data_IF_017259015253
#
_entry.id   IF_017259015253
#
_cell.length_a   1.000
_cell.length_b   1.000
_cell.length_c   1.000
_cell.angle_alpha   90.00
_cell.angle_beta   90.00
_cell.angle_gamma   90.00
#
_symmetry.space_group_name_H-M   'P 1'
#
loop_
_entity.id
_entity.type
_entity.pdbx_description
1 polymer ?
#
# COMPACT_ATOMS: atom_id res chain seq x y z
N UNK A 1 -14.46 -1.55 -13.93
CA UNK A 1 -13.09 -1.29 -13.57
C UNK A 1 -12.66 0.14 -13.43
N UNK A 2 -12.39 0.59 -12.01
CA UNK A 2 -11.90 1.96 -12.04
C UNK A 2 -10.72 1.78 -12.35
N UNK A 3 -9.87 2.34 -12.86
CA UNK A 3 -8.69 2.43 -13.06
C UNK A 3 -7.86 3.67 -12.54
N UNK A 4 -7.16 3.50 -11.38
CA UNK A 4 -6.39 5.26 -11.29
C UNK A 4 -5.70 5.56 -11.62
N UNK A 5 -5.38 7.12 -11.72
CA UNK A 5 -4.41 7.99 -12.29
C UNK A 5 -3.08 7.32 -11.99
N UNK A 6 -2.55 7.30 -13.45
CA UNK A 6 -1.27 6.96 -13.49
C UNK A 6 0.20 7.92 -12.74
N UNK A 7 0.48 7.04 -11.73
CA UNK A 7 1.20 7.83 -11.11
C UNK A 7 3.25 7.78 -11.33
N UNK A 8 3.75 8.70 -11.59
CA UNK A 8 5.30 8.21 -11.91
C UNK A 8 5.89 8.06 -10.45
N UNK A 9 6.56 6.69 -10.72
CA UNK A 9 7.47 6.05 -9.74
C UNK A 9 9.41 6.34 -9.74
N UNK A 10 9.56 7.43 -9.12
CA UNK A 10 11.21 7.44 -9.46
C UNK A 10 12.03 6.60 -7.98
N UNK A 11 13.38 6.19 -9.16
CA UNK A 11 13.64 5.45 -7.74
C UNK A 11 15.65 5.81 -7.96
N UNK A 12 15.12 6.23 -6.48
CA UNK A 12 16.80 7.22 -6.10
C UNK A 12 17.07 6.11 -5.13
N UNK A 13 18.78 6.10 -5.37
CA UNK A 13 19.33 5.17 -4.54
C UNK A 13 19.47 5.76 -2.80
N UNK A 14 19.26 6.85 -2.89
CA UNK A 14 19.04 7.19 -1.46
C UNK A 14 17.78 6.90 -0.68
N UNK A 15 16.32 6.65 -1.54
CA UNK A 15 15.47 5.71 -1.32
C UNK A 15 15.52 4.44 -1.09
N UNK A 16 16.28 3.80 -1.68
CA UNK A 16 16.41 2.45 -1.41
C UNK A 16 17.22 2.34 0.10
N UNK A 17 18.73 2.88 -0.15
CA UNK A 17 19.35 2.81 1.66
C UNK A 17 18.14 3.22 2.53
N UNK A 18 17.41 4.05 2.73
CA UNK A 18 16.77 4.18 3.59
C UNK A 18 15.78 3.62 3.90
N UNK A 19 15.23 2.77 3.35
CA UNK A 19 14.25 1.53 3.34
C UNK A 19 15.10 0.15 3.36
N UNK A 20 16.22 0.14 3.00
CA UNK A 20 17.19 -0.89 3.76
C UNK A 20 17.07 -0.98 4.83
N UNK A 21 17.75 0.60 5.34
CA UNK A 21 17.84 0.32 6.79
C UNK A 21 16.34 0.65 7.82
N UNK A 22 15.30 0.90 6.89
CA UNK A 22 14.22 1.56 8.05
C UNK A 22 13.56 -0.99 8.16
N UNK A 23 13.93 -1.32 7.52
CA UNK A 23 13.76 -2.82 7.91
C UNK A 23 14.95 -3.65 8.06
N UNK A 24 15.88 -3.28 8.40
CA UNK A 24 17.25 -3.24 8.97
C UNK A 24 17.99 -4.48 7.80
N UNK A 25 17.50 -4.64 6.52
CA UNK A 25 18.54 -5.72 5.92
C UNK A 25 19.79 -4.88 5.20
N UNK A 26 20.68 -5.43 5.23
CA UNK A 26 22.11 -5.07 5.44
C UNK A 26 22.88 -5.76 4.05
N UNK A 27 21.65 -5.76 2.79
CA UNK A 27 22.46 -6.59 1.43
C UNK A 27 23.16 -5.69 1.03
N UNK A 28 24.31 -5.90 0.65
CA UNK A 28 25.26 -4.89 -0.36
C UNK A 28 24.81 -4.58 -1.58
N UNK A 29 24.11 -5.33 -2.03
CA UNK A 29 23.71 -4.78 -3.28
C UNK A 29 22.55 -3.66 -3.22
N UNK A 30 22.32 -3.17 -1.97
CA UNK A 30 21.43 -1.94 -1.86
C UNK A 30 21.87 -0.57 -2.06
N UNK A 31 23.37 -0.86 -1.88
CA UNK A 31 24.34 0.25 -2.02
C UNK A 31 25.22 -0.19 -3.21
N UNK A 32 25.38 -0.90 -4.11
CA UNK A 32 26.20 -1.22 -5.38
C UNK A 32 25.57 -0.21 -6.35
N UNK A 33 26.17 0.01 -7.78
CA UNK A 33 25.96 0.88 -9.02
C UNK A 33 25.81 -0.29 -9.87
N UNK A 34 24.33 0.01 -10.46
CA UNK A 34 23.52 0.33 -9.85
C UNK A 34 22.54 -0.30 -8.40
N UNK A 35 22.26 0.57 -7.84
CA UNK A 35 21.60 -0.11 -6.25
C UNK A 35 20.41 -0.81 -7.02
N UNK A 36 20.20 -2.14 -6.29
CA UNK A 36 19.18 -2.83 -6.22
C UNK A 36 17.76 -2.23 -4.99
N UNK A 37 16.71 -2.12 -5.74
CA UNK A 37 15.82 -2.30 -4.68
C UNK A 37 15.32 -3.69 -3.69
N UNK A 38 14.78 -3.83 -2.48
CA UNK A 38 14.54 -4.17 -1.88
C UNK A 38 13.36 -4.71 -2.31
N UNK A 39 12.92 -6.41 -2.49
CA UNK A 39 11.75 -6.97 -2.57
C UNK A 39 10.59 -6.21 -2.42
N UNK A 40 10.17 -5.40 -1.25
CA UNK A 40 9.11 -5.05 -0.77
C UNK A 40 9.20 -3.61 -0.86
N UNK A 41 10.23 -3.03 -1.62
CA UNK A 41 10.44 -1.42 -2.09
C UNK A 41 9.14 -0.34 -2.33
N UNK A 42 8.29 -1.24 -3.55
CA UNK A 42 7.72 -0.62 -4.27
C UNK A 42 6.22 -0.70 -3.23
N UNK A 43 6.59 -0.65 -1.70
CA UNK A 43 5.33 0.11 -0.93
C UNK A 43 5.64 1.49 -0.37
N UNK A 44 7.37 1.82 -0.94
CA UNK A 44 7.32 3.33 -1.27
C UNK A 44 6.28 4.45 -2.00
N UNK A 45 5.83 3.79 -2.84
CA UNK A 45 4.56 4.22 -3.58
C UNK A 45 3.75 4.67 -3.11
N UNK A 46 3.44 4.75 -1.93
CA UNK A 46 2.21 5.09 -1.09
C UNK A 46 2.75 6.73 -0.32
N UNK A 47 3.81 6.67 -0.42
CA UNK A 47 4.33 8.42 -0.03
C UNK A 47 4.78 9.35 -1.60
N UNK A 48 4.34 9.21 -2.86
CA UNK A 48 4.14 9.96 -3.38
C UNK A 48 2.49 9.71 -4.05
N UNK A 49 1.96 8.94 -3.59
CA UNK A 49 0.35 8.97 -3.84
C UNK A 49 -0.46 10.30 -3.94
N UNK A 50 -0.85 10.87 -4.70
CA UNK A 50 -1.37 12.47 -4.01
C UNK A 50 -2.26 12.37 -3.02
N UNK A 51 -3.56 11.01 -2.87
CA UNK A 51 -4.87 11.11 -2.62
C UNK A 51 -4.30 9.82 -1.37
N UNK A 52 -3.36 9.58 -0.53
CA UNK A 52 -2.99 8.60 0.13
C UNK A 52 -3.67 9.03 1.16
N UNK A 53 -4.47 7.81 2.43
CA UNK A 53 -5.29 8.56 2.98
C UNK A 53 -4.78 8.27 4.47
N UNK A 54 -3.49 7.82 4.50
CA UNK A 54 -2.88 7.45 5.62
C UNK A 54 -1.41 8.65 5.43
N UNK A 55 -1.40 9.21 4.57
CA UNK A 55 -0.47 10.68 4.73
C UNK A 55 -0.75 11.76 5.58
N UNK A 56 0.11 12.10 6.59
CA UNK A 56 -0.48 12.90 7.56
C UNK A 56 -0.82 14.62 6.71
N UNK A 57 -1.48 15.19 6.59
CA UNK A 57 -1.96 16.38 6.16
C UNK A 57 -2.16 17.53 6.83
N UNK A 58 -1.81 18.62 7.02
CA UNK A 58 -1.95 19.91 7.51
C UNK A 58 -2.71 20.43 8.01
N UNK A 59 -3.36 20.47 9.64
CA UNK A 59 -4.95 21.38 9.72
C UNK A 59 -5.73 19.89 9.34
N UNK A 60 -5.51 18.32 9.53
CA UNK A 60 -6.32 17.37 8.93
C UNK A 60 -6.07 16.29 10.28
N UNK A 61 -7.19 15.73 10.88
CA UNK A 61 -7.06 14.29 11.25
C UNK A 61 -6.39 13.85 11.02
N UNK A 62 -5.19 13.07 11.52
CA UNK A 62 -4.71 11.49 10.93
C UNK A 62 -4.66 10.57 12.66
N UNK A 63 -4.45 9.59 12.01
CA UNK A 63 -4.85 8.55 12.67
C UNK A 63 -3.75 7.87 14.02
N UNK A 64 -3.11 8.21 13.57
CA UNK A 64 -1.49 8.17 14.78
C UNK A 64 -1.16 9.11 15.77
N UNK A 65 -1.71 10.60 15.39
CA UNK A 65 -1.67 11.88 16.31
C UNK A 65 -2.41 10.91 17.32
N UNK A 66 -2.25 10.43 18.39
CA UNK A 66 -2.15 10.03 19.88
C UNK A 66 -3.59 11.00 20.33
N UNK A 67 -4.68 11.96 20.13
CA UNK A 67 -5.20 13.16 20.68
C UNK A 67 -5.14 14.21 20.34
N UNK A 68 -3.90 14.79 19.98
CA UNK A 68 -3.40 16.18 19.66
C UNK A 68 -4.09 17.23 18.18
N UNK A 69 -5.54 16.85 18.21
CA UNK A 69 -5.71 18.00 17.42
C UNK A 69 -7.19 18.68 17.49
N UNK A 70 -7.24 19.00 19.05
CA UNK A 70 -8.80 19.33 18.98
C UNK A 70 -9.90 18.72 18.23
N UNK A 71 -9.96 17.60 18.25
CA UNK A 71 -11.33 16.85 17.83
C UNK A 71 -11.57 15.63 18.32
N UNK A 72 -12.55 15.39 19.40
CA UNK A 72 -12.90 14.08 20.17
C UNK A 72 -12.59 12.77 19.56
N UNK A 73 -12.21 11.85 20.19
CA UNK A 73 -12.11 10.31 19.56
C UNK A 73 -13.10 9.68 18.39
N UNK A 74 -13.90 10.07 18.99
CA UNK A 74 -15.52 9.87 18.27
C UNK A 74 -15.64 10.54 16.71
N UNK A 75 -15.07 10.89 15.86
CA UNK A 75 -15.33 11.06 14.53
C UNK A 75 -13.81 11.40 13.63
N UNK A 76 -12.51 10.62 14.53
CA UNK A 76 -11.36 10.05 13.40
C UNK A 76 -11.20 8.93 13.74
N UNK A 77 -12.11 8.20 12.63
CA UNK A 77 -11.59 6.61 12.52
C UNK A 77 -10.25 6.32 11.77
N UNK A 78 -9.43 5.25 13.12
CA UNK A 78 -8.09 4.82 11.82
C UNK A 78 -8.16 3.73 10.58
N UNK A 79 -9.60 3.38 10.89
CA UNK A 79 -10.54 2.13 10.18
C UNK A 79 -12.10 2.80 9.68
N UNK A 80 -12.17 3.40 8.42
CA UNK A 80 -13.34 3.07 8.02
C UNK A 80 -14.33 2.49 9.17
N UNK A 81 -14.87 2.32 10.33
CA UNK A 81 -15.82 2.23 10.75
C UNK A 81 -16.57 2.75 10.33
N UNK A 82 -17.00 2.37 8.69
CA UNK A 82 -18.59 2.65 8.21
C UNK A 82 -19.32 1.38 8.94
N UNK A 83 -20.60 1.71 8.46
CA UNK A 83 -22.04 0.99 9.08
C UNK A 83 -21.87 -0.53 8.36
N UNK A 84 -20.86 -0.39 7.28
CA UNK A 84 -20.52 -2.29 6.64
C UNK A 84 -18.93 -3.07 7.39
N UNK A 85 -18.56 -2.40 8.56
CA UNK A 85 -17.21 -3.06 9.02
C UNK A 85 -16.31 -2.16 8.94
N UNK A 86 -15.09 -2.90 9.97
CA UNK A 86 -13.37 -2.59 9.91
C UNK A 86 -12.83 -3.14 9.14
N UNK A 87 -11.95 -2.40 7.77
CA UNK A 87 -11.08 -2.80 6.70
C UNK A 87 -9.52 -3.18 7.02
N UNK A 88 -9.13 -4.18 6.99
CA UNK A 88 -7.71 -4.65 7.47
C UNK A 88 -6.73 -4.95 6.49
N UNK A 89 -5.24 -5.09 6.28
CA UNK A 89 -4.43 -4.98 5.66
C UNK A 89 -4.62 -7.09 5.69
N UNK A 90 -4.95 -7.53 4.90
CA UNK A 90 -4.98 -9.23 4.91
C UNK A 90 -3.46 -9.94 4.52
N UNK A 91 -3.34 -9.64 3.05
CA UNK A 91 -2.40 -9.81 2.88
C UNK A 91 -1.06 -9.09 1.69
N UNK A 92 -0.16 -8.84 1.26
CA UNK A 92 0.98 -8.08 0.52
C UNK A 92 1.49 -9.36 -0.43
N UNK A 93 1.34 -9.36 -1.66
CA UNK A 93 2.26 -9.98 -2.56
C UNK A 93 2.77 -9.29 -3.64
N UNK A 94 4.00 -9.46 -4.39
CA UNK A 94 5.01 -9.07 -5.13
C UNK A 94 5.41 -9.94 -6.62
N UNK A 95 5.31 -9.83 -7.84
CA UNK A 95 5.61 -10.39 -8.57
C UNK A 95 6.59 -9.61 -9.41
N UNK A 96 8.13 -10.04 -9.73
CA UNK A 96 8.73 -9.17 -10.49
C UNK A 96 8.94 -10.05 -11.71
N UNK A 97 9.08 -9.26 -12.95
CA UNK A 97 9.82 -9.75 -14.19
C UNK A 97 11.46 -9.28 -14.14
N UNK A 98 11.61 -8.34 -13.46
CA UNK A 98 12.89 -7.99 -13.62
C UNK A 98 13.02 -7.16 -12.63
N UNK A 99 14.51 -7.41 -11.38
CA UNK A 99 14.46 -6.43 -10.51
C UNK A 99 14.87 -4.79 -10.86
N UNK A 100 14.27 -4.41 -9.61
CA UNK A 100 14.42 -2.79 -10.07
C UNK A 100 15.89 -2.47 -9.44
N UNK A 101 16.15 -0.99 -10.24
CA UNK A 101 17.32 -0.34 -9.66
C UNK A 101 17.20 0.65 -9.63
N UNK A 102 18.23 1.53 -9.45
CA UNK A 102 18.42 3.00 -9.29
C UNK A 102 18.66 3.33 -10.44
N UNK A 103 17.68 4.53 -10.46
CA UNK A 103 17.64 5.07 -11.92
C UNK A 103 16.12 4.64 -12.46
N UNK A 104 15.93 3.75 -12.33
CA UNK A 104 14.36 3.41 -12.82
C UNK A 104 13.12 4.83 -12.71
N UNK A 105 12.72 4.83 -13.63
CA UNK A 105 11.82 5.47 -13.61
C UNK A 105 10.28 5.10 -13.87
N UNK A 106 9.43 4.17 -13.13
CA UNK A 106 8.48 3.12 -13.39
C UNK A 106 7.18 4.14 -13.84
N UNK A 107 6.03 4.12 -14.58
CA UNK A 107 4.47 4.08 -14.53
C UNK A 107 4.02 3.55 -13.10
N UNK A 108 3.62 3.73 -12.30
CA UNK A 108 2.78 2.63 -11.56
C UNK A 108 0.76 3.21 -12.07
N UNK A 109 0.20 2.18 -12.30
CA UNK A 109 -1.16 1.68 -12.25
C UNK A 109 -2.07 1.13 -11.48
N UNK A 110 -2.56 1.70 -11.19
CA UNK A 110 -3.52 0.69 -9.67
C UNK A 110 -5.26 0.65 -10.64
N UNK A 111 -5.51 -0.92 -10.29
CA UNK A 111 -6.91 -1.02 -10.17
C UNK A 111 -7.30 -2.08 -9.72
N UNK A 112 -8.52 -2.53 -9.66
CA UNK A 112 -9.06 -3.55 -8.41
C UNK A 112 -9.57 -5.00 -8.99
N UNK A 113 -8.46 -5.71 -8.41
CA UNK A 113 -8.82 -6.94 -8.46
C UNK A 113 -9.88 -8.01 -8.27
N UNK A 114 -10.01 -9.15 -8.09
CA UNK A 114 -10.81 -10.13 -7.25
C UNK A 114 -11.40 -9.56 -6.06
N UNK A 115 -12.76 -9.82 -5.98
CA UNK A 115 -13.41 -9.58 -4.54
C UNK A 115 -14.25 -10.71 -4.47
N UNK A 116 -14.18 -11.57 -3.17
CA UNK A 116 -14.82 -12.75 -2.62
C UNK A 116 -15.26 -12.28 -1.51
N UNK A 117 -16.06 -13.15 -0.84
CA UNK A 117 -16.66 -13.49 0.59
C UNK A 117 -16.32 -15.02 1.41
N UNK A 118 -15.78 -15.12 2.70
CA UNK A 118 -15.64 -16.17 3.54
C UNK A 118 -16.53 -16.09 4.99
N UNK A 119 -17.47 -17.23 5.04
CA UNK A 119 -17.54 -17.48 6.46
C UNK A 119 -16.55 -17.67 7.48
N UNK A 120 -16.58 -16.68 8.48
CA UNK A 120 -16.15 -17.03 10.08
C UNK A 120 -16.62 -16.88 10.62
N UNK A 121 -16.47 -17.54 12.27
CA UNK A 121 -16.93 -17.51 13.63
C UNK A 121 -18.10 -16.13 13.83
N UNK A 122 -17.76 -14.91 13.27
CA UNK A 122 -18.22 -13.55 13.30
C UNK A 122 -18.99 -13.24 12.70
N UNK A 123 -19.12 -13.99 11.44
CA UNK A 123 -20.21 -13.34 10.23
C UNK A 123 -19.00 -13.79 9.37
N UNK A 124 -19.98 -13.30 8.04
CA UNK A 124 -19.32 -13.03 6.66
C UNK A 124 -18.46 -11.63 6.61
N UNK A 125 -17.14 -12.20 6.13
CA UNK A 125 -15.69 -11.37 6.02
C UNK A 125 -16.07 -11.15 4.25
N UNK A 126 -15.94 -9.31 3.74
CA UNK A 126 -15.67 -9.51 2.43
C UNK A 126 -14.13 -9.02 2.19
N UNK A 127 -13.83 -10.02 1.19
CA UNK A 127 -12.06 -9.93 0.45
C UNK A 127 -12.18 -8.88 -0.61
N UNK A 128 -11.22 -8.25 -0.85
CA UNK A 128 -10.64 -7.76 -2.11
C UNK A 128 -9.19 -6.75 -2.42
N UNK A 129 -8.85 -7.50 -3.57
CA UNK A 129 -7.84 -7.03 -4.37
C UNK A 129 -7.48 -5.34 -5.13
N UNK A 130 -6.30 -5.29 -4.85
CA UNK A 130 -5.95 -3.85 -5.45
C UNK A 130 -4.58 -4.38 -6.08
N UNK A 131 -4.70 -4.06 -7.38
CA UNK A 131 -3.45 -4.82 -7.94
C UNK A 131 -2.54 -3.08 -8.70
N UNK A 132 -1.39 -3.46 -8.26
CA UNK A 132 -0.41 -1.92 -8.98
C UNK A 132 0.57 -2.52 -9.75
N UNK A 133 0.40 -2.58 -11.05
CA UNK A 133 1.69 -2.72 -12.27
C UNK A 133 2.30 -1.80 -12.48
N UNK A 134 3.71 -2.06 -12.34
CA UNK A 134 4.55 -0.76 -12.44
C UNK A 134 5.38 -1.51 -14.00
N UNK A 135 5.20 -0.51 -14.73
CA UNK A 135 6.10 -0.59 -15.89
C UNK A 135 7.05 0.84 -16.47
N UNK A 136 7.99 0.57 -16.95
CA UNK A 136 8.95 1.11 -17.63
C UNK A 136 8.61 2.04 -18.58
N UNK A 137 10.06 2.54 -19.01
CA UNK A 137 9.57 3.58 -20.48
C UNK A 137 9.14 2.95 -21.61
N UNK A 138 9.65 1.82 -21.63
CA UNK A 138 9.39 0.82 -22.92
C UNK A 138 8.11 0.36 -23.01
N UNK A 139 7.10 0.44 -22.07
CA UNK A 139 5.97 0.08 -21.28
C UNK A 139 6.01 -1.43 -21.08
N UNK A 140 7.08 -2.20 -20.41
CA UNK A 140 7.33 -3.45 -20.30
C UNK A 140 7.07 -3.68 -18.77
N UNK A 141 6.44 -4.54 -18.61
CA UNK A 141 6.20 -4.86 -17.12
C UNK A 141 7.13 -4.92 -16.32
N UNK A 142 7.52 -4.64 -14.91
CA UNK A 142 8.33 -4.52 -14.13
C UNK A 142 8.05 -5.29 -12.64
N UNK A 143 7.12 -5.33 -12.36
CA UNK A 143 6.16 -5.43 -11.21
C UNK A 143 5.04 -5.50 -11.00
N UNK A 144 4.39 -6.36 -10.57
CA UNK A 144 2.86 -6.51 -9.98
C UNK A 144 3.06 -6.40 -8.95
N UNK A 145 2.01 -5.49 -8.12
CA UNK A 145 1.86 -5.59 -6.40
C UNK A 145 0.84 -6.07 -6.03
N UNK A 146 0.09 -7.21 -5.26
CA UNK A 146 -1.20 -6.95 -4.83
C UNK A 146 -1.27 -7.25 -3.95
N UNK A 147 -2.39 -6.12 -3.47
CA UNK A 147 -2.91 -6.04 -1.68
C UNK A 147 -3.77 -6.95 -2.06
N UNK A 148 -4.32 -7.65 -0.72
CA UNK A 148 -5.65 -8.46 -0.34
C UNK A 148 -5.97 -7.36 0.98
N UNK A 149 -7.20 -6.81 0.86
CA UNK A 149 -7.66 -6.21 1.99
C UNK A 149 -8.83 -7.23 2.12
N UNK A 150 -9.35 -6.89 3.55
CA UNK A 150 -10.47 -7.69 4.37
C UNK A 150 -11.73 -6.91 4.99
N UNK A 151 -12.39 -6.63 4.81
CA UNK A 151 -13.71 -6.24 5.75
C UNK A 151 -14.43 -7.24 6.75
N UNK A 152 -14.30 -6.60 7.84
CA UNK A 152 -14.99 -7.81 8.91
C UNK A 152 -16.05 -7.40 9.18
N UNK A 153 -17.18 -8.15 9.32
CA UNK A 153 -18.61 -8.16 9.81
C UNK A 153 -18.71 -6.76 11.07
N UNK A 154 -19.88 -6.26 11.05
CA UNK A 154 -20.02 -5.18 12.02
C UNK A 154 -19.89 -6.44 13.42
N UNK A 155 -19.34 -5.68 14.21
CA UNK A 155 -19.51 -5.65 16.19
C UNK A 155 -21.02 -5.64 16.30
N UNK A 156 -21.53 -7.26 17.01
CA UNK A 156 -22.02 -7.70 17.76
C UNK A 156 -23.73 -8.38 16.50
N UNK A 157 -23.05 -8.31 15.33
CA UNK A 157 -24.23 -9.85 14.85
C UNK A 157 -23.94 -11.54 15.39
N UNK A 158 -23.98 -11.82 16.27
CA UNK A 158 -24.50 -12.89 16.79
C UNK A 158 -25.41 -13.46 15.38
N UNK A 159 -24.75 -14.88 14.62
CA UNK A 159 -25.14 -16.01 13.97
C UNK A 159 -26.02 -16.49 14.35
#
# INVERSE_FOLDING_TARGET
>A
MKEEAAVLFRVEPLQILLFARAIGDENPAYVETPALAPPTFTQTLQHVLPDYEFRPRMNEPWIGTGGVADRSPAEAGPTGETATGATLHAEQSFEYHRPIVAGDVLLATTRDGRSWQKEGRRGTMAFFERITEFRDGDGELVVTSTLVGVTLPPPGQEA
#
